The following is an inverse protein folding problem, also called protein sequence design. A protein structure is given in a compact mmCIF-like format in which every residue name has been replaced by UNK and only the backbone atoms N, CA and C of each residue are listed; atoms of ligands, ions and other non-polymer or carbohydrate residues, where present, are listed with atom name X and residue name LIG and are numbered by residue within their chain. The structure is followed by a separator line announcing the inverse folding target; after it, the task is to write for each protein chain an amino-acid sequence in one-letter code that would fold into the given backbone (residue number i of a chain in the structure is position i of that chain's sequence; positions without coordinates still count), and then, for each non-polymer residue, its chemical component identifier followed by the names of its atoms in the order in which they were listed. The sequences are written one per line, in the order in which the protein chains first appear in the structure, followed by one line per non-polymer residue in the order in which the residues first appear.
data_IF_698426265820
#
_entry.id   IF_698426265820
#
_cell.length_a   1.000
_cell.length_b   1.000
_cell.length_c   1.000
_cell.angle_alpha   90.00
_cell.angle_beta   90.00
_cell.angle_gamma   90.00
#
_symmetry.space_group_name_H-M   'P 1'
#
loop_
_entity.id
_entity.type
_entity.pdbx_description
1 polymer ?
#
# COMPACT_ATOMS: atom_id res chain seq x y z
N UNK A 1 16.61 -4.16 -2.26
CA UNK A 1 16.01 -4.63 -3.41
C UNK A 1 15.21 -5.82 -3.45
N UNK A 2 15.46 -6.70 -2.66
CA UNK A 2 15.15 -8.02 -2.77
C UNK A 2 13.81 -8.13 -2.28
N UNK A 3 13.68 -7.94 -1.50
CA UNK A 3 12.44 -7.59 -0.46
C UNK A 3 11.14 -7.00 -1.32
N UNK A 4 11.40 -6.40 -2.00
CA UNK A 4 10.80 -5.36 -3.06
C UNK A 4 9.87 -6.24 -4.27
N UNK A 5 11.24 -7.22 -4.49
CA UNK A 5 11.07 -8.18 -5.48
C UNK A 5 10.02 -9.04 -5.01
N UNK A 6 10.96 -10.11 -4.58
CA UNK A 6 9.82 -10.42 -3.75
C UNK A 6 8.29 -10.53 -3.12
N UNK A 7 7.77 -9.49 -2.82
CA UNK A 7 6.26 -8.85 -2.38
C UNK A 7 6.19 -8.56 -3.80
N UNK A 8 6.53 -8.28 -5.33
CA UNK A 8 5.80 -7.91 -6.53
C UNK A 8 5.85 -6.33 -6.70
N UNK A 9 6.00 -5.82 -5.31
CA UNK A 9 6.44 -4.11 -5.53
C UNK A 9 7.13 -3.21 -6.82
N UNK A 10 8.41 -4.18 -6.39
CA UNK A 10 9.91 -3.35 -7.94
C UNK A 10 8.90 -2.51 -8.69
N UNK A 11 8.24 -2.88 -9.41
CA UNK A 11 7.60 -2.48 -10.03
C UNK A 11 7.33 -0.95 -10.14
N UNK A 12 6.76 -0.88 -8.93
CA UNK A 12 6.18 1.04 -8.73
C UNK A 12 7.35 1.34 -8.56
N UNK A 13 8.41 0.77 -8.14
CA UNK A 13 9.53 1.76 -8.01
C UNK A 13 10.27 2.06 -9.09
N UNK A 14 9.83 1.53 -10.67
CA UNK A 14 10.61 1.66 -12.11
C UNK A 14 9.90 2.66 -12.58
N UNK A 15 7.96 3.07 -12.02
CA UNK A 15 8.14 4.59 -12.51
C UNK A 15 8.77 5.36 -12.20
N UNK A 16 8.86 6.03 -13.62
CA UNK A 16 9.63 7.49 -13.76
C UNK A 16 8.81 8.45 -12.59
N UNK A 17 9.82 9.02 -12.40
CA UNK A 17 9.05 10.34 -11.34
C UNK A 17 8.31 11.24 -12.05
N UNK A 18 7.31 11.39 -11.91
CA UNK A 18 6.79 12.65 -12.54
C UNK A 18 6.35 13.78 -11.87
N UNK A 19 6.50 15.12 -12.40
CA UNK A 19 6.55 16.25 -11.44
C UNK A 19 4.55 16.22 -11.64
N UNK A 20 4.66 16.70 -9.88
CA UNK A 20 3.01 16.93 -9.67
C UNK A 20 2.65 18.23 -10.35
N UNK A 21 1.18 17.91 -10.83
CA UNK A 21 0.39 18.94 -11.85
C UNK A 21 -0.72 18.97 -10.72
N UNK A 22 -0.82 20.06 -9.92
CA UNK A 22 -1.54 20.41 -8.73
C UNK A 22 -3.05 20.95 -9.73
N UNK A 23 -2.61 21.39 -10.65
CA UNK A 23 -4.20 22.04 -11.45
C UNK A 23 -5.01 21.07 -12.83
N UNK A 24 -4.03 19.92 -12.59
CA UNK A 24 -4.49 18.79 -13.67
C UNK A 24 -5.25 17.64 -13.17
N UNK A 25 -4.51 17.54 -11.43
CA UNK A 25 -4.89 17.12 -10.26
C UNK A 25 -6.83 17.47 -9.89
N UNK A 26 -6.55 18.34 -9.82
CA UNK A 26 -8.11 19.25 -9.00
C UNK A 26 -8.75 19.00 -10.54
N UNK A 27 -8.52 19.40 -11.65
CA UNK A 27 -9.67 19.15 -12.83
C UNK A 27 -9.70 17.40 -12.75
N UNK A 28 -8.98 16.65 -13.09
CA UNK A 28 -9.77 14.72 -12.34
C UNK A 28 -10.98 15.11 -11.57
N UNK A 29 -10.40 15.11 -10.66
CA UNK A 29 -11.13 15.38 -9.26
C UNK A 29 -12.40 16.17 -9.21
N UNK A 30 -12.55 17.06 -9.89
CA UNK A 30 -13.62 17.61 -10.36
C UNK A 30 -14.61 17.11 -11.00
N UNK A 31 -14.35 15.68 -12.08
CA UNK A 31 -14.54 15.30 -12.56
C UNK A 31 -15.13 13.65 -12.05
N UNK A 32 -15.04 13.58 -10.65
CA UNK A 32 -15.26 12.51 -10.05
C UNK A 32 -16.65 12.40 -9.53
N UNK A 33 -17.43 11.28 -9.99
CA UNK A 33 -18.71 11.75 -9.34
C UNK A 33 -18.49 10.58 -8.08
N UNK A 34 -18.92 10.62 -7.11
CA UNK A 34 -18.65 9.92 -5.85
C UNK A 34 -20.01 8.52 -5.98
N UNK A 35 -21.24 8.95 -6.34
CA UNK A 35 -22.23 8.04 -5.84
C UNK A 35 -22.15 6.81 -7.18
N UNK A 36 -21.60 7.76 -8.24
CA UNK A 36 -21.43 6.38 -9.16
C UNK A 36 -20.10 5.35 -9.24
N UNK A 37 -19.02 6.42 -8.79
CA UNK A 37 -17.68 5.84 -8.27
C UNK A 37 -16.76 5.99 -9.90
N UNK A 38 -17.09 6.81 -10.78
CA UNK A 38 -16.95 6.75 -12.23
C UNK A 38 -16.49 8.84 -12.29
N UNK A 39 -15.50 8.90 -13.42
CA UNK A 39 -15.25 10.26 -13.83
C UNK A 39 -16.04 10.29 -14.80
N UNK A 40 -16.52 11.81 -14.86
CA UNK A 40 -17.60 11.94 -15.80
C UNK A 40 -17.04 13.13 -16.96
N UNK A 41 -16.32 12.75 -17.92
CA UNK A 41 -16.05 13.73 -18.95
C UNK A 41 -17.20 13.92 -20.19
N UNK A 42 -17.52 14.77 -19.93
CA UNK A 42 -18.64 15.32 -21.09
C UNK A 42 -20.12 14.53 -20.69
N UNK A 43 -20.00 13.84 -22.05
CA UNK A 43 -21.74 12.80 -21.61
C UNK A 43 -20.78 11.67 -21.39
N UNK A 44 -19.82 10.74 -21.39
CA UNK A 44 -19.42 9.78 -21.44
C UNK A 44 -18.84 9.51 -19.66
N UNK A 45 -18.90 7.87 -19.32
CA UNK A 45 -18.65 7.64 -17.93
C UNK A 45 -17.36 6.76 -18.04
N UNK A 46 -16.21 6.84 -17.51
CA UNK A 46 -15.18 6.45 -17.19
C UNK A 46 -14.78 5.84 -16.35
N UNK A 47 -15.16 4.24 -15.93
CA UNK A 47 -14.86 3.50 -14.35
C UNK A 47 -13.29 3.72 -14.66
N UNK A 48 -12.83 3.38 -13.03
CA UNK A 48 -11.16 2.65 -12.71
C UNK A 48 -11.48 1.29 -12.60
N UNK A 49 -10.74 0.57 -13.61
CA UNK A 49 -10.80 -0.65 -13.69
C UNK A 49 -9.52 -1.62 -13.12
N UNK A 50 -9.27 -2.59 -12.57
CA UNK A 50 -8.11 -3.43 -12.13
C UNK A 50 -6.86 -3.67 -13.49
N UNK A 51 -7.34 -3.61 -14.64
CA UNK A 51 -6.53 -3.25 -15.95
C UNK A 51 -6.60 -1.96 -15.79
N UNK A 52 -6.71 -1.19 -15.36
CA UNK A 52 -6.05 0.13 -15.75
C UNK A 52 -5.03 0.29 -14.45
N UNK A 53 -4.82 0.02 -13.10
CA UNK A 53 -3.86 0.07 -12.75
C UNK A 53 -2.68 -0.77 -13.10
N UNK A 54 -3.21 -2.16 -13.56
CA UNK A 54 -1.99 -2.72 -14.14
C UNK A 54 -1.20 -2.19 -15.01
N UNK A 55 -1.67 -2.12 -16.57
CA UNK A 55 -1.14 -0.93 -17.72
C UNK A 55 -0.15 0.40 -16.97
N UNK A 56 -0.78 1.05 -16.17
CA UNK A 56 -0.90 2.25 -15.27
C UNK A 56 0.61 2.49 -14.85
N UNK A 57 1.15 1.64 -13.71
CA UNK A 57 1.65 1.48 -12.33
C UNK A 57 2.63 -0.20 -13.13
N UNK A 58 2.00 -0.98 -13.81
CA UNK A 58 2.65 -2.46 -13.60
C UNK A 58 2.99 -3.39 -12.60
N UNK A 59 2.25 -3.10 -11.61
CA UNK A 59 1.76 -4.10 -10.30
C UNK A 59 0.75 -5.29 -10.58
N UNK A 60 1.23 -6.49 -10.16
CA UNK A 60 0.44 -7.92 -10.32
C UNK A 60 -1.32 -7.18 -10.28
N UNK A 61 -1.86 -8.25 -11.36
CA UNK A 61 -3.53 -7.84 -11.08
C UNK A 61 -3.97 -9.91 -10.90
N UNK A 62 -3.20 -10.59 -10.62
CA UNK A 62 -2.92 -11.65 -10.47
C UNK A 62 -2.47 -11.94 -8.72
N UNK A 63 -3.25 -13.10 -8.10
CA UNK A 63 -2.60 -13.80 -6.73
C UNK A 63 -3.64 -13.36 -5.75
N UNK A 64 -2.99 -13.75 -4.76
CA UNK A 64 -3.85 -13.54 -3.11
C UNK A 64 -4.41 -12.13 -3.50
N UNK A 65 -5.33 -12.06 -2.46
CA UNK A 65 -6.36 -10.45 -2.40
C UNK A 65 -5.65 -9.91 -1.40
N UNK A 66 -5.11 -8.35 -1.34
CA UNK A 66 -4.50 -7.66 -0.56
C UNK A 66 -5.88 -6.66 0.31
N UNK A 67 -5.50 -6.75 1.91
CA UNK A 67 -6.42 -5.71 2.10
C UNK A 67 -5.43 -5.04 2.64
N UNK A 68 -5.57 -3.53 2.33
CA UNK A 68 -5.02 -2.28 2.74
C UNK A 68 -5.54 -1.44 3.74
N UNK A 69 -6.79 -1.77 4.61
CA UNK A 69 -7.14 -0.71 5.07
C UNK A 69 -8.06 -2.02 6.28
N UNK A 70 -7.90 -3.45 5.54
CA UNK A 70 -8.29 -4.16 7.15
C UNK A 70 -7.58 -4.40 8.43
N UNK A 71 -8.26 -4.71 9.32
CA UNK A 71 -7.71 -5.29 10.79
C UNK A 71 -8.13 -6.69 10.46
N UNK A 72 -6.99 -7.32 10.40
CA UNK A 72 -6.65 -9.45 10.82
C UNK A 72 -6.27 -9.58 11.97
N UNK A 73 -7.14 -10.47 12.18
CA UNK A 73 -6.93 -11.23 13.60
C UNK A 73 -5.64 -11.65 13.88
N UNK A 74 -4.91 -12.34 14.52
CA UNK A 74 -3.64 -12.69 14.49
C UNK A 74 -3.88 -13.93 15.45
N UNK A 75 -3.65 -14.72 15.22
CA UNK A 75 -3.49 -16.10 15.89
C UNK A 75 -1.63 -16.40 16.51
N UNK A 76 -0.71 -15.54 16.42
CA UNK A 76 0.31 -15.37 16.88
C UNK A 76 0.45 -14.36 18.02
N UNK A 77 1.23 -14.55 18.91
CA UNK A 77 2.03 -13.35 19.51
C UNK A 77 2.14 -12.51 19.20
N UNK A 78 1.72 -10.96 18.81
CA UNK A 78 1.93 -10.10 17.99
C UNK A 78 3.72 -9.48 18.27
N UNK A 79 3.55 -9.97 19.73
CA UNK A 79 5.05 -9.17 20.20
C UNK A 79 6.01 -9.82 20.10
N UNK A 80 5.94 -10.98 19.84
CA UNK A 80 7.08 -11.95 19.85
C UNK A 80 7.68 -12.07 18.39
N UNK A 81 6.43 -11.87 17.67
CA UNK A 81 7.04 -11.50 15.65
C UNK A 81 7.56 -10.51 16.09
N UNK A 82 7.05 -9.15 16.14
CA UNK A 82 7.80 -8.20 16.19
C UNK A 82 8.94 -7.36 16.79
N UNK A 83 9.13 -8.60 17.79
CA UNK A 83 10.63 -8.41 18.48
C UNK A 83 11.63 -9.30 17.52
N UNK A 84 11.81 -10.30 16.58
CA UNK A 84 11.88 -10.91 15.64
C UNK A 84 12.51 -9.72 14.33
N UNK A 85 11.57 -8.75 14.31
CA UNK A 85 11.49 -7.82 13.43
C UNK A 85 12.35 -6.34 14.09
N UNK A 86 12.87 -6.51 15.23
CA UNK A 86 13.88 -5.63 15.66
C UNK A 86 13.33 -4.67 16.49
N UNK A 87 11.80 -4.84 16.40
CA UNK A 87 10.74 -4.05 17.36
C UNK A 87 11.18 -3.99 18.54
N UNK A 88 11.58 -3.17 20.00
CA UNK A 88 11.88 -2.86 21.23
C UNK A 88 10.42 -2.84 22.04
N UNK A 89 9.98 -3.36 23.10
CA UNK A 89 9.18 -3.09 24.11
C UNK A 89 8.44 -2.58 24.31
N UNK A 90 9.75 -0.90 24.21
CA UNK A 90 9.18 0.17 24.72
C UNK A 90 8.29 1.15 23.51
N UNK A 91 8.22 0.42 22.11
CA UNK A 91 8.04 0.94 21.25
C UNK A 91 6.63 0.59 20.84
N UNK A 92 6.74 -0.83 21.14
CA UNK A 92 5.31 -1.48 21.44
C UNK A 92 3.90 -1.41 22.29
N UNK A 93 4.47 -0.33 23.28
CA UNK A 93 3.22 0.27 24.41
C UNK A 93 3.27 1.81 24.17
N UNK A 94 3.87 2.45 22.77
CA UNK A 94 3.19 3.30 22.57
C UNK A 94 1.79 3.49 20.75
N UNK A 95 2.00 2.51 20.49
CA UNK A 95 0.40 1.81 20.27
C UNK A 95 1.12 2.75 19.26
N UNK A 96 1.85 3.34 18.07
CA UNK A 96 2.37 3.39 17.03
C UNK A 96 4.10 3.68 16.47
N UNK A 97 4.04 2.71 16.03
CA UNK A 97 5.99 2.42 15.45
C UNK A 97 6.26 3.40 14.56
N UNK A 98 7.76 3.64 14.59
CA UNK A 98 8.04 4.81 14.13
C UNK A 98 8.59 3.95 12.58
N UNK A 99 8.42 3.84 11.60
CA UNK A 99 9.18 2.88 10.88
C UNK A 99 10.92 2.99 10.72
N UNK A 100 11.28 4.33 10.94
CA UNK A 100 12.89 4.33 11.09
C UNK A 100 13.41 3.44 12.67
N UNK A 101 12.55 3.41 13.47
CA UNK A 101 12.96 1.97 14.50
C UNK A 101 12.86 0.88 14.07
N UNK A 102 12.86 0.49 13.05
CA UNK A 102 12.42 -1.24 12.85
C UNK A 102 13.40 -1.39 12.57
N UNK A 103 14.64 -2.11 13.40
CA UNK A 103 15.92 -2.69 13.17
C UNK A 103 15.49 -3.75 11.54
N UNK A 104 14.95 -4.36 11.41
CA UNK A 104 14.32 -5.17 9.62
C UNK A 104 14.28 -4.29 8.76
N UNK A 105 15.83 -3.81 7.77
CA UNK A 105 15.87 -3.16 6.75
C UNK A 105 14.86 -3.40 5.27
N UNK A 106 14.63 -4.52 5.49
CA UNK A 106 13.74 -5.16 4.68
C UNK A 106 12.47 -4.84 4.68
N UNK A 107 12.06 -4.83 6.13
CA UNK A 107 10.57 -4.66 6.57
C UNK A 107 10.21 -3.10 6.37
N UNK A 108 10.81 -2.34 6.40
CA UNK A 108 11.41 -0.81 6.67
C UNK A 108 10.92 -0.56 4.90
N UNK A 109 11.59 -1.01 3.86
CA UNK A 109 11.28 -0.94 2.44
C UNK A 109 10.09 -1.26 2.03
N UNK A 110 9.51 -2.12 2.57
CA UNK A 110 8.09 -2.94 2.52
C UNK A 110 7.19 -2.24 2.77
N UNK A 111 7.47 -1.65 3.94
CA UNK A 111 6.50 -0.77 4.44
C UNK A 111 6.37 1.10 3.72
N UNK A 112 7.77 1.26 3.60
CA UNK A 112 7.17 2.98 2.69
C UNK A 112 6.91 2.45 1.54
N UNK A 113 6.90 1.56 0.85
CA UNK A 113 6.36 1.13 -0.41
C UNK A 113 4.90 1.19 -0.35
N UNK A 114 4.64 0.10 0.73
CA UNK A 114 2.62 0.10 1.39
C UNK A 114 2.27 1.38 1.74
N UNK A 115 2.75 2.35 1.68
CA UNK A 115 2.13 3.74 2.43
C UNK A 115 2.12 4.54 1.09
N UNK A 116 3.14 4.36 0.32
CA UNK A 116 3.14 5.21 -1.32
C UNK A 116 1.83 4.43 -1.74
N UNK A 117 2.04 3.34 -2.14
CA UNK A 117 0.99 2.45 -2.88
C UNK A 117 -0.54 2.85 -2.48
N UNK A 118 -0.63 3.54 -1.25
CA UNK A 118 -1.64 3.23 -0.44
C UNK A 118 -2.35 4.70 -0.29
N UNK A 119 -1.48 5.57 -0.45
CA UNK A 119 -1.30 7.25 -0.58
C UNK A 119 -1.21 7.87 0.57
N UNK A 120 -1.20 6.88 1.92
CA UNK A 120 -0.99 7.28 3.09
C UNK A 120 0.81 8.46 3.35
N UNK A 121 1.02 8.77 2.66
CA UNK A 121 2.04 9.61 2.80
C UNK A 121 2.43 10.32 3.76
N UNK A 122 1.31 10.96 4.83
CA UNK A 122 1.79 11.68 5.64
C UNK A 122 2.49 10.84 7.46
N UNK A 123 2.62 9.61 7.27
CA UNK A 123 3.05 9.31 8.69
C UNK A 123 4.25 8.33 8.87
N UNK A 124 5.20 8.56 9.16
CA UNK A 124 6.33 8.08 9.30
C UNK A 124 6.35 6.87 10.36
N UNK A 125 4.90 6.67 10.71
CA UNK A 125 4.62 5.59 12.05
C UNK A 125 3.44 4.39 11.74
N UNK A 126 3.75 3.68 12.01
CA UNK A 126 2.86 2.53 11.78
C UNK A 126 2.37 1.94 12.88
N UNK A 127 0.90 1.24 13.15
CA UNK A 127 0.43 0.89 13.85
C UNK A 127 1.02 -1.01 13.45
N UNK A 128 0.54 -1.65 14.86
CA UNK A 128 0.84 -2.94 14.85
C UNK A 128 0.03 -3.76 13.91
N UNK A 129 -1.08 -3.43 13.35
CA UNK A 129 -1.78 -4.12 12.12
C UNK A 129 -1.52 -4.32 11.02
N UNK A 130 -0.89 -2.86 10.73
CA UNK A 130 -0.07 -2.63 9.47
C UNK A 130 1.23 -3.47 9.58
N UNK A 131 1.84 -3.08 10.61
CA UNK A 131 3.37 -3.55 10.46
C UNK A 131 3.42 -5.56 10.45
N UNK A 132 2.10 -6.03 11.20
CA UNK A 132 1.55 -7.30 10.86
C UNK A 132 1.42 -7.82 9.61
N UNK A 133 0.90 -6.94 9.05
CA UNK A 133 0.47 -7.10 7.12
C UNK A 133 1.53 -7.08 6.41
N UNK A 134 2.43 -5.81 6.50
CA UNK A 134 3.80 -5.94 6.05
C UNK A 134 4.57 -7.00 5.88
N UNK A 135 4.73 -7.35 7.30
CA UNK A 135 5.42 -8.67 7.22
C UNK A 135 4.72 -10.09 6.57
N UNK A 136 3.59 -10.43 6.41
CA UNK A 136 3.01 -10.88 5.41
C UNK A 136 3.18 -10.66 4.18
N UNK A 137 3.25 -9.59 3.80
CA UNK A 137 3.29 -9.05 2.02
C UNK A 137 5.04 -9.63 2.12
N UNK A 138 5.63 -10.03 3.08
CA UNK A 138 6.82 -10.62 2.59
C UNK A 138 7.02 -11.71 2.51
N UNK A 139 6.05 -12.70 2.48
CA UNK A 139 6.04 -14.06 1.92
C UNK A 139 5.79 -13.99 0.39
N UNK A 140 7.05 -15.02 -0.35
CA UNK A 140 7.13 -14.84 -1.37
C UNK A 140 6.27 -15.09 -2.69
N UNK A 141 4.82 -15.48 -1.65
CA UNK A 141 3.16 -15.75 -2.69
C UNK A 141 3.28 -14.38 -3.55
N UNK A 142 2.84 -14.59 -4.65
CA UNK A 142 2.14 -13.43 -5.56
C UNK A 142 1.08 -12.82 -5.34
N UNK A 143 0.51 -11.50 -5.32
CA UNK A 143 0.01 -10.51 -4.57
C UNK A 143 -0.91 -10.15 -5.65
N UNK A 144 -2.09 -9.24 -5.62
CA UNK A 144 -3.03 -9.02 -6.17
C UNK A 144 -3.03 -7.59 -6.15
N UNK A 145 -1.82 -6.75 -6.36
CA UNK A 145 -1.34 -5.59 -5.80
C UNK A 145 -2.58 -4.60 -6.56
N UNK A 146 -2.63 -4.55 -8.21
CA UNK A 146 -3.53 -3.63 -8.47
C UNK A 146 -5.23 -3.57 -8.05
N UNK A 147 -5.61 -4.87 -7.63
CA UNK A 147 -6.83 -4.75 -6.99
C UNK A 147 -6.53 -4.28 -5.49
N UNK A 148 -5.65 -4.57 -4.73
CA UNK A 148 -5.26 -3.49 -3.55
C UNK A 148 -5.53 -1.77 -3.66
N UNK A 149 -4.55 -1.97 -4.57
CA UNK A 149 -4.51 -0.13 -4.54
C UNK A 149 -6.34 0.32 -5.01
N UNK A 150 -6.39 -0.23 -6.26
CA UNK A 150 -7.83 0.11 -6.27
C UNK A 150 -9.24 0.38 -5.26
N UNK A 151 -9.37 -0.71 -4.61
CA UNK A 151 -9.64 -0.69 -3.32
C UNK A 151 -9.43 0.25 -2.41
N UNK A 152 -8.45 0.89 -2.01
CA UNK A 152 -7.63 2.00 -1.17
C UNK A 152 -8.25 3.35 -1.80
N UNK A 153 -8.07 3.18 -3.37
CA UNK A 153 -8.71 4.38 -3.91
C UNK A 153 -10.41 5.47 -3.81
N UNK A 154 -10.97 3.69 -3.40
CA UNK A 154 -12.04 4.55 -3.15
C UNK A 154 -12.88 3.80 -1.90
N UNK A 155 -11.91 3.85 -0.99
CA UNK A 155 -11.82 4.04 0.38
C UNK A 155 -11.98 5.36 0.78
#
# INVERSE_FOLDING_TARGET
MAALRNCGLIKFFEVPGMRAQPTLLQYIISLWDVDLRVFRVGEETLALEIDDIYFLVGLSRRGAPINLVGKRPSVVTTEALLAEHGVSGAVLKSGKIPILSIGDLPLQVVLYSLFRVAGSAATHQVSKAQMLYAIECMDPRIFNWCDGVLRNIFT
#
